data_IF_983735974588
#
_entry.id   IF_983735974588
#
_cell.length_a   1.000
_cell.length_b   1.000
_cell.length_c   1.000
_cell.angle_alpha   90.00
_cell.angle_beta   90.00
_cell.angle_gamma   90.00
#
_symmetry.space_group_name_H-M   'P 1'
#
loop_
_entity.id
_entity.type
_entity.pdbx_description
1 polymer ?
#
# COMPACT_ATOMS: atom_id res chain seq x y z
N UNK A 1 20.09 -6.16 3.37
CA UNK A 1 21.15 -6.45 3.27
C UNK A 1 21.78 -5.77 1.96
N UNK A 2 23.07 -5.54 2.37
CA UNK A 2 24.04 -4.92 0.98
C UNK A 2 25.20 -5.68 1.43
N UNK A 3 25.43 -6.90 0.27
CA UNK A 3 27.21 -6.87 0.09
C UNK A 3 27.68 -6.28 -0.93
N UNK A 4 29.33 -6.01 -0.86
CA UNK A 4 29.97 -5.83 -2.13
C UNK A 4 31.18 -7.02 -1.85
N UNK A 5 31.36 -7.60 -3.06
CA UNK A 5 31.87 -8.87 -3.44
C UNK A 5 32.97 -8.26 -4.85
N UNK A 6 34.20 -8.88 -4.07
CA UNK A 6 35.12 -8.84 -4.82
C UNK A 6 35.44 -10.70 -5.60
N UNK A 7 35.36 -10.44 -6.38
CA UNK A 7 34.74 -12.15 -7.43
C UNK A 7 33.81 -12.86 -5.83
N UNK A 8 34.33 -13.97 -5.38
CA UNK A 8 33.38 -14.94 -4.27
C UNK A 8 33.74 -14.41 -3.22
N UNK A 9 34.42 -13.12 -2.68
CA UNK A 9 34.73 -12.49 -1.41
C UNK A 9 33.77 -11.35 -1.27
N UNK A 10 33.55 -11.60 -0.09
CA UNK A 10 32.77 -10.12 0.19
C UNK A 10 33.64 -9.23 1.31
N UNK A 11 34.10 -8.15 0.33
CA UNK A 11 34.54 -6.89 0.62
C UNK A 11 34.58 -5.73 1.66
N UNK A 12 32.90 -6.40 1.54
CA UNK A 12 31.72 -5.02 2.56
C UNK A 12 30.57 -5.23 2.65
N UNK A 13 30.20 -5.27 4.05
CA UNK A 13 28.61 -5.76 4.48
C UNK A 13 27.65 -4.77 5.40
N UNK A 14 26.56 -4.57 4.80
CA UNK A 14 25.99 -4.00 5.47
C UNK A 14 24.22 -4.59 5.49
N UNK A 15 24.07 -4.67 7.21
CA UNK A 15 22.64 -5.19 7.57
C UNK A 15 22.23 -4.45 8.40
N UNK A 16 21.10 -3.53 7.86
CA UNK A 16 20.66 -2.40 8.61
C UNK A 16 19.08 -3.28 8.99
N UNK A 17 18.51 -3.40 10.46
CA UNK A 17 17.79 -4.04 10.84
C UNK A 17 16.24 -3.20 11.48
N UNK A 18 14.93 -2.74 10.89
CA UNK A 18 14.09 -1.88 11.38
C UNK A 18 12.76 -2.99 12.21
N UNK A 19 12.40 -2.29 13.22
CA UNK A 19 11.00 -3.04 14.27
C UNK A 19 11.65 -3.71 14.92
N UNK A 20 12.84 -3.83 15.30
CA UNK A 20 13.75 -4.98 16.25
C UNK A 20 14.50 -4.06 17.66
N UNK A 21 14.64 -2.86 17.45
CA UNK A 21 14.99 -1.70 18.13
C UNK A 21 14.00 -0.64 18.63
N UNK A 22 14.01 -0.16 19.11
CA UNK A 22 13.47 1.66 19.09
C UNK A 22 13.98 2.07 18.06
N UNK A 23 14.73 2.46 17.45
CA UNK A 23 15.55 3.06 16.22
C UNK A 23 16.13 1.69 15.09
N UNK A 24 16.38 2.11 14.00
CA UNK A 24 17.11 1.40 12.48
C UNK A 24 18.52 1.08 13.58
N UNK A 25 18.82 -0.28 13.20
CA UNK A 25 20.24 -0.21 13.98
C UNK A 25 20.71 -0.87 13.17
N UNK A 26 22.17 -1.20 13.08
CA UNK A 26 23.36 -1.94 12.27
C UNK A 26 23.60 -3.29 13.12
N UNK A 27 23.90 -4.30 12.31
CA UNK A 27 23.89 -5.38 12.75
C UNK A 27 26.19 -5.65 12.63
N UNK A 28 26.51 -4.68 13.47
CA UNK A 28 28.23 -4.77 13.54
C UNK A 28 28.54 -5.77 13.75
N UNK A 29 28.39 -6.98 14.74
CA UNK A 29 29.03 -8.31 14.45
C UNK A 29 28.93 -9.17 13.45
N UNK A 30 27.88 -9.17 13.27
CA UNK A 30 27.25 -10.21 11.96
C UNK A 30 27.90 -9.37 10.51
N UNK A 31 28.11 -7.90 9.92
CA UNK A 31 28.79 -7.25 9.07
C UNK A 31 30.22 -7.97 9.39
N UNK A 32 30.67 -7.17 10.51
CA UNK A 32 32.74 -7.77 11.05
C UNK A 32 32.67 -9.23 10.29
N UNK A 33 31.71 -10.57 10.71
CA UNK A 33 32.13 -11.36 10.79
C UNK A 33 31.82 -11.75 8.73
N UNK A 34 31.46 -11.14 8.35
CA UNK A 34 30.79 -11.20 6.83
C UNK A 34 32.47 -10.90 6.07
N UNK A 35 32.98 -9.80 6.56
CA UNK A 35 34.60 -9.30 5.66
C UNK A 35 35.20 -10.47 5.56
N UNK A 36 35.56 -10.31 3.91
CA UNK A 36 36.70 -11.26 3.57
C UNK A 36 36.76 -12.79 3.94
N UNK A 37 35.39 -12.98 4.01
CA UNK A 37 34.44 -14.44 4.06
C UNK A 37 33.92 -14.96 2.50
N UNK A 38 33.81 -16.08 2.15
CA UNK A 38 33.46 -16.36 0.87
C UNK A 38 31.81 -16.74 1.01
N UNK A 39 30.71 -16.07 0.59
CA UNK A 39 29.49 -16.05 0.53
C UNK A 39 28.99 -17.64 0.69
N UNK A 40 28.45 -18.51 1.42
CA UNK A 40 27.83 -19.44 1.23
C UNK A 40 26.77 -19.81 2.61
N UNK A 41 26.43 -21.08 2.29
CA UNK A 41 25.31 -21.36 3.29
C UNK A 41 25.61 -21.33 4.54
N UNK A 42 26.63 -21.74 5.00
CA UNK A 42 27.23 -21.58 6.02
C UNK A 42 27.16 -19.99 6.66
N UNK A 43 28.17 -19.26 6.34
CA UNK A 43 28.22 -18.20 6.42
C UNK A 43 26.66 -17.16 6.28
N UNK A 44 26.00 -17.44 5.38
CA UNK A 44 24.96 -16.41 5.40
C UNK A 44 24.24 -17.29 6.62
N UNK A 45 24.16 -18.27 7.46
CA UNK A 45 23.35 -18.94 8.53
C UNK A 45 24.51 -18.70 9.65
N UNK A 46 25.67 -18.50 10.09
CA UNK A 46 26.35 -17.71 10.74
C UNK A 46 25.72 -16.28 11.54
N UNK A 47 26.53 -16.13 9.72
CA UNK A 47 25.84 -13.91 9.83
C UNK A 47 24.14 -13.90 10.46
N UNK A 48 23.34 -14.39 10.19
CA UNK A 48 21.77 -14.46 10.91
C UNK A 48 22.32 -14.45 11.96
N UNK A 49 21.80 -15.38 12.74
CA UNK A 49 22.70 -15.82 14.21
C UNK A 49 23.24 -14.40 15.03
N UNK A 50 24.52 -14.10 14.34
CA UNK A 50 25.02 -12.58 14.93
C UNK A 50 23.95 -11.77 14.70
N UNK A 51 23.24 -11.46 13.15
CA UNK A 51 22.37 -10.51 13.45
C UNK A 51 21.33 -10.69 14.44
N UNK A 52 20.60 -11.42 14.75
CA UNK A 52 19.55 -12.09 15.60
C UNK A 52 20.02 -11.17 17.10
N UNK A 53 21.25 -11.38 17.22
CA UNK A 53 21.61 -11.78 18.87
C UNK A 53 21.76 -9.77 19.32
N UNK A 54 21.78 -8.80 18.37
CA UNK A 54 22.18 -7.37 18.39
C UNK A 54 20.75 -6.73 18.59
N UNK A 55 19.32 -7.76 18.13
CA UNK A 55 18.09 -7.53 17.98
C UNK A 55 17.92 -6.86 19.87
N UNK A 56 17.37 -5.74 19.97
CA UNK A 56 16.39 -5.53 21.21
C UNK A 56 15.04 -5.57 21.04
N UNK A 57 14.50 -6.84 20.48
CA UNK A 57 13.33 -7.17 20.43
C UNK A 57 12.18 -7.14 21.48
N UNK A 58 10.66 -6.48 21.44
CA UNK A 58 9.83 -6.65 23.07
C UNK A 58 8.66 -7.48 22.47
N UNK A 59 7.99 -7.87 23.41
CA UNK A 59 6.81 -8.75 22.99
C UNK A 59 5.29 -7.87 23.52
N UNK A 60 5.08 -7.95 22.29
CA UNK A 60 3.29 -6.91 22.52
C UNK A 60 2.42 -7.30 21.75
N UNK A 61 0.87 -7.32 21.76
CA UNK A 61 0.42 -7.84 21.40
C UNK A 61 -0.21 -8.64 19.46
N UNK A 62 1.05 -8.14 19.17
CA UNK A 62 1.41 -8.14 17.62
C UNK A 62 2.56 -9.51 17.46
N UNK A 63 3.02 -10.02 18.48
CA UNK A 63 4.31 -10.92 18.76
C UNK A 63 4.50 -10.68 19.77
N UNK A 64 5.39 -11.76 20.28
CA UNK A 64 6.54 -12.53 20.95
C UNK A 64 8.07 -11.62 20.90
N UNK A 65 8.96 -11.28 21.84
CA UNK A 65 10.13 -11.26 21.29
C UNK A 65 10.75 -12.25 20.78
N UNK A 66 11.54 -13.03 21.17
CA UNK A 66 11.55 -14.64 20.88
C UNK A 66 10.89 -14.47 19.36
N UNK A 67 10.20 -14.99 19.09
CA UNK A 67 9.30 -14.94 17.41
C UNK A 67 10.12 -13.96 16.96
N UNK A 68 10.04 -12.75 17.08
CA UNK A 68 10.75 -11.31 16.39
C UNK A 68 12.30 -11.51 16.31
N UNK A 69 13.38 -12.12 17.17
CA UNK A 69 14.53 -12.83 17.11
C UNK A 69 14.53 -13.41 15.82
N UNK A 70 13.75 -14.59 16.04
CA UNK A 70 13.80 -16.14 15.53
C UNK A 70 13.82 -15.83 13.94
N UNK A 71 12.43 -14.82 13.42
CA UNK A 71 12.27 -13.83 12.34
C UNK A 71 13.17 -13.31 11.53
N UNK A 72 13.83 -12.58 12.22
CA UNK A 72 15.10 -11.55 12.07
C UNK A 72 16.10 -12.46 11.43
N UNK A 73 16.40 -13.61 12.33
CA UNK A 73 17.24 -14.83 12.03
C UNK A 73 17.01 -15.25 10.03
N UNK A 74 16.04 -16.14 10.36
CA UNK A 74 15.53 -16.17 8.98
C UNK A 74 15.42 -15.15 7.99
N UNK A 75 15.16 -13.60 8.27
CA UNK A 75 14.93 -13.22 6.87
C UNK A 75 16.35 -12.76 7.08
N UNK A 76 17.35 -12.63 7.58
CA UNK A 76 18.60 -12.18 7.06
C UNK A 76 19.56 -13.31 6.41
N UNK A 77 19.37 -14.45 6.73
CA UNK A 77 19.30 -15.93 6.26
C UNK A 77 19.06 -16.42 5.21
N UNK A 78 17.75 -15.54 4.33
CA UNK A 78 17.13 -15.78 3.24
C UNK A 78 17.68 -14.50 2.46
N UNK A 79 17.97 -13.69 3.13
CA UNK A 79 18.43 -12.34 1.96
C UNK A 79 19.66 -12.56 1.83
N UNK A 80 20.97 -13.18 2.69
CA UNK A 80 21.92 -13.60 2.18
C UNK A 80 22.33 -14.82 0.70
N UNK A 81 21.25 -15.84 1.46
CA UNK A 81 21.28 -16.56 0.35
C UNK A 81 20.71 -16.45 -0.81
N UNK A 82 19.67 -15.21 -1.00
CA UNK A 82 18.70 -14.88 -2.36
C UNK A 82 20.55 -14.43 -3.29
N UNK A 83 21.13 -13.41 -2.19
CA UNK A 83 22.06 -12.53 -3.05
C UNK A 83 23.24 -13.33 -3.53
N UNK A 84 23.58 -14.61 -3.01
CA UNK A 84 24.53 -15.78 -3.00
C UNK A 84 24.45 -16.35 -4.67
N UNK A 85 22.76 -16.09 -4.39
CA UNK A 85 22.10 -17.41 -6.20
C UNK A 85 21.76 -16.26 -7.04
N UNK A 86 22.05 -14.70 -7.08
CA UNK A 86 21.72 -13.86 -7.97
C UNK A 86 20.07 -14.05 -8.33
N UNK A 87 19.22 -14.18 -7.06
CA UNK A 87 18.11 -14.15 -6.86
C UNK A 87 16.86 -12.98 -6.82
N UNK A 88 17.74 -11.92 -6.24
CA UNK A 88 17.10 -10.47 -5.38
C UNK A 88 16.17 -9.97 -6.14
N UNK A 89 16.18 -10.07 -7.61
CA UNK A 89 15.23 -9.34 -8.72
C UNK A 89 14.40 -10.29 -9.11
N UNK A 90 14.14 -11.51 -8.35
CA UNK A 90 13.19 -12.44 -9.39
C UNK A 90 11.53 -12.15 -8.79
N UNK A 91 11.84 -11.41 -7.29
CA UNK A 91 10.60 -11.46 -6.65
C UNK A 91 10.39 -9.96 -7.05
N UNK A 92 11.22 -9.16 -8.17
CA UNK A 92 10.37 -8.03 -7.96
C UNK A 92 9.64 -8.04 -9.59
N UNK A 93 8.45 -7.28 -9.39
CA UNK A 93 7.59 -7.61 -10.18
C UNK A 93 8.10 -6.70 -11.80
N UNK A 94 8.11 -7.04 -12.52
CA UNK A 94 9.10 -5.93 -13.77
C UNK A 94 7.80 -4.73 -14.12
N UNK A 95 6.59 -5.11 -13.90
CA UNK A 95 5.12 -4.33 -13.94
C UNK A 95 4.78 -4.34 -13.08
N UNK A 96 4.59 -3.80 -11.59
CA UNK A 96 3.89 -3.76 -10.14
C UNK A 96 2.63 -3.09 -10.32
N UNK A 97 1.64 -3.29 -9.93
CA UNK A 97 0.37 -3.06 -9.98
C UNK A 97 0.32 -1.21 -8.91
N UNK A 98 0.30 -0.33 -9.04
CA UNK A 98 0.54 0.64 -8.62
C UNK A 98 -0.57 1.53 -8.04
N UNK A 99 -2.26 1.47 -8.47
CA UNK A 99 -2.79 2.06 -8.61
C UNK A 99 -2.89 3.21 -9.17
N UNK A 100 -2.03 4.09 -9.72
CA UNK A 100 -1.48 5.50 -10.22
C UNK A 100 -1.78 5.80 -11.62
N UNK A 101 -1.96 5.03 -12.29
CA UNK A 101 -1.41 5.00 -13.71
C UNK A 101 -3.15 5.87 -14.26
N UNK A 102 -2.71 7.19 -15.45
CA UNK A 102 -3.94 8.02 -15.85
C UNK A 102 -3.58 9.59 -15.57
N UNK A 103 -3.30 9.60 -14.63
CA UNK A 103 -3.21 11.07 -14.11
C UNK A 103 -1.68 11.01 -13.51
N UNK A 104 -0.97 12.67 -14.54
CA UNK A 104 1.00 12.85 -13.77
C UNK A 104 -0.11 13.16 -12.55
N UNK A 105 1.56 13.74 -11.79
CA UNK A 105 0.78 14.19 -10.52
C UNK A 105 0.73 15.84 -11.20
N UNK A 106 -0.16 16.25 -11.14
CA UNK A 106 -0.51 18.13 -11.36
C UNK A 106 -0.10 18.61 -10.19
N UNK A 107 1.69 19.16 -10.57
CA UNK A 107 1.99 19.62 -9.76
C UNK A 107 1.03 21.00 -9.51
N UNK A 108 0.63 21.09 -8.64
CA UNK A 108 0.14 22.20 -7.88
C UNK A 108 0.70 23.47 -8.16
N UNK A 109 0.18 24.29 -8.92
CA UNK A 109 1.27 25.14 -9.56
C UNK A 109 1.32 26.01 -8.07
N UNK A 110 2.75 26.89 -8.02
CA UNK A 110 3.00 27.26 -7.06
C UNK A 110 2.36 28.72 -6.96
N UNK A 111 1.42 28.65 -6.19
CA UNK A 111 0.53 29.28 -5.84
C UNK A 111 0.11 29.69 -4.23
N UNK A 112 0.48 30.52 -3.74
CA UNK A 112 0.70 30.87 -2.24
C UNK A 112 -0.81 30.17 -1.82
N UNK A 113 -1.28 28.73 -1.43
CA UNK A 113 -2.49 28.53 -0.83
C UNK A 113 -2.34 29.47 0.83
N UNK A 114 -3.76 30.67 0.57
CA UNK A 114 -3.89 31.64 1.51
C UNK A 114 -3.91 31.02 3.32
N UNK A 115 -4.41 29.57 3.30
CA UNK A 115 -4.44 28.79 4.36
C UNK A 115 -5.98 29.14 4.89
N UNK A 116 -6.84 30.13 4.27
CA UNK A 116 -8.16 29.97 4.70
C UNK A 116 -9.05 29.46 4.37
N UNK A 117 -8.90 29.01 2.55
CA UNK A 117 -9.77 28.70 1.98
C UNK A 117 -9.26 27.30 0.77
N UNK A 118 -9.94 26.11 1.13
CA UNK A 118 -9.54 24.90 -0.12
C UNK A 118 -11.19 25.68 -1.24
N UNK A 119 -10.58 25.69 -2.75
CA UNK A 119 -11.19 25.69 -3.66
C UNK A 119 -10.53 23.79 -4.38
N UNK A 120 -11.69 23.07 -4.41
CA UNK A 120 -11.46 21.90 -4.92
C UNK A 120 -12.80 21.64 -5.56
N UNK A 121 -12.83 20.18 -6.62
CA UNK A 121 -13.63 19.81 -7.58
C UNK A 121 -13.47 18.37 -6.84
N UNK A 122 -15.09 17.86 -6.19
CA UNK A 122 -15.29 16.65 -5.82
C UNK A 122 -16.22 16.20 -6.58
N UNK A 123 -16.28 14.72 -7.09
CA UNK A 123 -17.09 14.32 -7.95
C UNK A 123 -18.14 14.99 -9.12
N UNK A 124 -16.90 15.58 -9.74
CA UNK A 124 -17.46 16.54 -10.73
C UNK A 124 -18.22 18.17 -10.41
N UNK A 125 -17.79 18.28 -9.14
CA UNK A 125 -18.72 19.72 -8.58
C UNK A 125 -17.54 20.42 -8.10
N UNK A 126 -17.38 21.54 -8.40
CA UNK A 126 -16.71 22.35 -7.97
C UNK A 126 -17.11 23.04 -6.59
N UNK A 127 -16.31 23.18 -5.63
CA UNK A 127 -16.88 23.43 -4.56
C UNK A 127 -15.64 24.41 -3.74
N UNK A 128 -15.78 25.05 -2.53
CA UNK A 128 -15.19 26.43 -1.85
C UNK A 128 -15.87 26.30 -0.44
N UNK A 129 -14.36 26.14 0.31
CA UNK A 129 -14.60 25.99 1.83
C UNK A 129 -13.92 26.73 2.63
N UNK A 130 -14.36 27.48 3.52
CA UNK A 130 -13.27 28.73 4.39
C UNK A 130 -13.02 28.67 5.84
N UNK A 131 -12.27 28.55 6.55
CA UNK A 131 -11.91 28.24 7.76
C UNK A 131 -10.82 27.52 7.99
N UNK A 132 -10.34 26.76 9.11
CA UNK A 132 -9.27 25.87 9.55
C UNK A 132 -8.76 24.73 9.28
N UNK A 133 -8.20 23.90 8.28
CA UNK A 133 -7.93 22.67 7.97
C UNK A 133 -6.88 22.16 8.85
N UNK A 134 -6.69 21.82 9.85
CA UNK A 134 -5.84 20.73 10.37
C UNK A 134 -6.15 19.28 10.52
N UNK A 135 -7.33 18.91 10.27
CA UNK A 135 -7.33 17.73 9.89
C UNK A 135 -7.40 16.93 8.37
N UNK A 136 -7.42 15.57 8.47
CA UNK A 136 -7.29 14.46 7.41
C UNK A 136 -8.18 14.81 6.33
N UNK A 137 -7.57 14.75 4.63
CA UNK A 137 -8.68 14.75 4.01
C UNK A 137 -9.75 13.61 4.19
N UNK A 138 -9.51 12.50 4.66
CA UNK A 138 -11.37 12.02 5.20
C UNK A 138 -12.17 12.53 5.73
N UNK A 139 -11.62 13.01 6.92
CA UNK A 139 -11.90 14.13 7.87
C UNK A 139 -12.58 15.23 7.08
N UNK A 140 -12.24 15.89 5.84
CA UNK A 140 -12.71 17.12 5.34
C UNK A 140 -13.49 16.56 4.30
N UNK A 141 -13.73 15.46 3.44
CA UNK A 141 -14.41 15.01 2.87
C UNK A 141 -15.82 14.41 3.66
N UNK A 142 -15.76 13.47 4.66
CA UNK A 142 -16.79 13.13 5.22
C UNK A 142 -17.59 14.27 6.13
N UNK A 143 -16.90 15.28 6.38
CA UNK A 143 -17.11 16.41 7.57
C UNK A 143 -17.86 17.26 7.16
N UNK A 144 -16.93 18.09 6.17
CA UNK A 144 -17.53 19.40 5.82
C UNK A 144 -17.85 19.19 4.47
N UNK A 145 -17.34 18.32 3.48
CA UNK A 145 -18.22 17.92 2.31
C UNK A 145 -19.38 16.90 2.38
N UNK A 146 -19.57 15.84 3.39
CA UNK A 146 -20.93 15.38 3.42
C UNK A 146 -20.39 14.03 2.51
N UNK A 147 -19.92 13.56 2.22
CA UNK A 147 -19.22 12.35 1.11
C UNK A 147 -19.23 11.09 2.40
N UNK A 148 -20.09 10.19 2.77
CA UNK A 148 -19.15 9.00 3.71
C UNK A 148 -19.08 8.00 3.53
N UNK A 149 -19.03 7.76 1.90
CA UNK A 149 -18.50 6.30 1.56
C UNK A 149 -16.55 6.09 2.12
N UNK A 150 -16.04 6.97 1.78
CA UNK A 150 -14.64 6.67 2.53
C UNK A 150 -15.26 6.45 4.09
N UNK A 151 -14.28 5.46 4.73
CA UNK A 151 -14.61 5.29 6.07
C UNK A 151 -13.49 5.35 7.14
N UNK A 152 -13.76 5.85 8.30
CA UNK A 152 -12.66 6.01 8.95
C UNK A 152 -12.38 4.34 9.95
N UNK A 153 -11.64 3.73 9.62
CA UNK A 153 -11.28 2.51 9.60
C UNK A 153 -10.12 2.16 10.75
N UNK A 154 -8.63 2.15 10.89
CA UNK A 154 -7.43 2.00 11.29
C UNK A 154 -7.04 3.83 11.53
N UNK A 155 -7.22 4.77 10.38
CA UNK A 155 -6.77 5.89 10.57
C UNK A 155 -5.06 5.96 10.44
N UNK A 156 -4.23 4.75 10.29
CA UNK A 156 -2.93 4.74 10.12
C UNK A 156 -2.67 4.68 8.76
N UNK A 157 -3.55 4.42 8.04
CA UNK A 157 -2.86 3.97 6.48
C UNK A 157 -2.76 2.21 6.09
N UNK A 158 -3.49 1.64 6.81
CA UNK A 158 -3.37 0.13 7.01
C UNK A 158 -4.75 -0.99 6.01
N UNK A 159 -5.65 0.13 6.27
CA UNK A 159 -6.90 -1.03 6.38
C UNK A 159 -7.25 -0.49 4.77
N UNK A 160 -7.14 -0.01 3.87
CA UNK A 160 -7.77 0.84 3.06
C UNK A 160 -9.11 1.38 2.73
N UNK A 161 -10.19 1.39 4.16
CA UNK A 161 -11.29 1.53 3.94
C UNK A 161 -11.70 3.05 3.96
N UNK A 162 -10.64 4.06 3.64
CA UNK A 162 -10.65 5.20 3.42
C UNK A 162 -10.00 5.75 2.43
N UNK A 163 -9.72 4.96 1.19
CA UNK A 163 -9.76 4.83 -0.20
C UNK A 163 -10.30 5.70 -0.94
N UNK A 164 -9.59 6.87 -1.76
CA UNK A 164 -10.34 7.76 -2.34
C UNK A 164 -9.54 7.85 -3.88
N UNK A 165 -10.28 8.83 -4.76
CA UNK A 165 -8.96 9.13 -5.70
C UNK A 165 -8.24 10.43 -5.59
N UNK A 166 -7.59 10.59 -5.64
CA UNK A 166 -6.72 12.60 -5.07
C UNK A 166 -5.84 12.51 -6.59
N UNK A 167 -6.54 13.32 -7.88
CA UNK A 167 -5.72 14.02 -8.82
C UNK A 167 -5.51 12.27 -9.76
N UNK A 168 -6.86 11.47 -9.43
CA UNK A 168 -6.67 10.46 -10.10
C UNK A 168 -5.86 9.21 -9.40
N UNK A 169 -5.57 9.08 -8.54
CA UNK A 169 -4.78 8.55 -7.98
C UNK A 169 -5.26 7.90 -6.88
N UNK A 170 -5.17 6.64 -6.47
CA UNK A 170 -6.23 5.71 -5.54
C UNK A 170 -4.88 6.41 -4.20
N UNK A 171 -5.59 6.70 -2.91
CA UNK A 171 -4.79 7.20 -1.93
C UNK A 171 -5.67 6.95 -0.66
N UNK A 172 -4.79 6.24 0.42
CA UNK A 172 -5.38 6.31 1.85
C UNK A 172 -5.48 7.95 2.61
N UNK A 173 -6.82 8.33 2.62
CA UNK A 173 -7.40 9.68 2.64
C UNK A 173 -6.88 10.25 4.15
N UNK A 174 -6.41 9.06 5.23
CA UNK A 174 -6.95 9.20 6.58
C UNK A 174 -5.54 9.93 6.35
N UNK A 175 -3.91 9.53 5.66
CA UNK A 175 -3.21 9.98 5.93
C UNK A 175 -2.66 11.30 4.87
N UNK A 176 -3.56 11.88 4.27
CA UNK A 176 -3.13 13.04 3.67
C UNK A 176 -3.66 13.94 4.24
N UNK A 177 -3.04 14.97 4.55
CA UNK A 177 -3.92 16.34 5.08
C UNK A 177 -4.82 17.26 4.48
N UNK A 178 -5.75 17.57 4.69
CA UNK A 178 -7.01 18.30 4.10
C UNK A 178 -6.59 19.31 3.65
N UNK A 179 -5.34 20.20 3.63
CA UNK A 179 -4.74 21.06 2.73
C UNK A 179 -4.33 21.06 0.84
N UNK A 180 -4.10 18.99 1.04
CA UNK A 180 -3.83 18.80 -0.16
C UNK A 180 -5.76 19.00 -1.26
N UNK A 181 -5.85 19.14 -0.60
CA UNK A 181 -7.44 19.20 -1.59
C UNK A 181 -7.22 20.10 -2.24
N UNK A 182 -7.06 21.19 -1.92
CA UNK A 182 -7.04 22.49 -2.38
C UNK A 182 -6.20 22.59 -4.48
N UNK A 183 -6.92 23.00 -5.06
CA UNK A 183 -6.95 22.82 -6.52
C UNK A 183 -6.83 21.10 -6.83
N UNK A 184 -7.35 20.44 -6.10
CA UNK A 184 -7.39 19.09 -6.49
C UNK A 184 -8.79 18.48 -6.97
N UNK A 185 -8.82 17.40 -7.65
CA UNK A 185 -9.53 17.17 -7.86
C UNK A 185 -9.55 15.26 -7.08
N UNK A 186 -11.00 15.05 -6.60
CA UNK A 186 -11.05 14.04 -5.72
C UNK A 186 -12.48 13.37 -6.44
N UNK A 187 -12.21 11.88 -6.40
CA UNK A 187 -13.21 11.33 -6.64
C UNK A 187 -13.47 10.29 -5.53
N UNK A 188 -14.61 10.13 -4.64
CA UNK A 188 -15.19 8.95 -3.84
C UNK A 188 -15.63 8.03 -4.33
N UNK A 189 -16.27 6.94 -4.11
CA UNK A 189 -17.25 6.08 -4.06
C UNK A 189 -18.82 6.52 -4.67
N UNK A 190 -19.07 7.56 -4.60
CA UNK A 190 -20.27 8.02 -4.81
C UNK A 190 -20.32 8.99 -6.51
N UNK A 191 -19.04 9.25 -6.67
CA UNK A 191 -18.71 9.70 -7.31
C UNK A 191 -18.25 8.90 -8.89
N UNK A 192 -18.02 7.42 -8.37
CA UNK A 192 -17.62 5.99 -9.11
C UNK A 192 -19.24 6.16 -10.35
N UNK A 193 -20.36 6.04 -9.62
CA UNK A 193 -21.28 5.59 -10.80
C UNK A 193 -21.81 7.62 -11.74
N UNK A 194 -22.07 7.00 -13.07
CA UNK A 194 -22.36 7.42 -13.97
C UNK A 194 -23.35 7.81 -14.52
N UNK A 195 -24.55 8.91 -14.57
CA UNK A 195 -25.76 9.06 -15.03
C UNK A 195 -27.48 7.98 -14.80
N UNK A 196 -26.56 7.49 -13.15
CA UNK A 196 -27.27 6.87 -12.45
C UNK A 196 -26.93 4.68 -12.91
N UNK A 197 -26.08 5.04 -13.79
CA UNK A 197 -25.39 3.46 -13.36
C UNK A 197 -23.76 3.84 -12.99
N UNK A 198 -24.42 2.18 -12.58
CA UNK A 198 -23.10 2.00 -11.27
C UNK A 198 -22.09 1.03 -11.93
N UNK A 199 -20.46 1.56 -11.80
CA UNK A 199 -19.53 1.01 -12.34
C UNK A 199 -19.50 -0.22 -12.76
N UNK A 200 -18.85 -0.96 -13.20
CA UNK A 200 -18.86 -2.18 -13.49
C UNK A 200 -18.23 -3.30 -12.36
N UNK A 201 -17.43 -2.27 -11.65
CA UNK A 201 -17.04 -2.76 -9.81
C UNK A 201 -18.16 -3.18 -8.95
N UNK A 202 -19.03 -2.60 -9.16
CA UNK A 202 -20.16 -1.85 -8.17
C UNK A 202 -21.36 -2.71 -8.31
N UNK A 203 -21.32 -3.33 -9.88
CA UNK A 203 -22.46 -3.90 -10.17
C UNK A 203 -21.98 -5.81 -9.84
N UNK A 204 -20.82 -6.24 -10.17
CA UNK A 204 -20.21 -7.28 -9.59
C UNK A 204 -20.23 -7.62 -8.39
N UNK A 205 -19.74 -6.72 -7.42
CA UNK A 205 -19.69 -6.67 -6.01
C UNK A 205 -20.98 -6.95 -5.78
N UNK A 206 -22.10 -7.27 -6.14
CA UNK A 206 -23.39 -7.41 -5.98
C UNK A 206 -23.90 -8.06 -6.25
N UNK A 207 -23.88 -8.73 -7.39
CA UNK A 207 -23.68 -9.93 -8.40
C UNK A 207 -23.15 -10.93 -7.45
N UNK A 208 -22.05 -11.17 -7.44
CA UNK A 208 -21.25 -11.59 -6.19
C UNK A 208 -21.62 -11.88 -5.32
N UNK A 209 -22.45 -11.21 -4.31
CA UNK A 209 -22.18 -10.92 -2.83
C UNK A 209 -21.61 -10.67 -2.06
N UNK A 210 -20.24 -9.96 -2.71
CA UNK A 210 -18.98 -9.58 -2.40
C UNK A 210 -18.66 -8.36 -0.86
N UNK A 211 -20.33 -8.76 -0.47
CA UNK A 211 -20.29 -7.42 1.04
C UNK A 211 -21.25 -8.18 2.19
N UNK A 212 -20.87 -8.70 3.26
CA UNK A 212 -21.13 -8.44 4.36
C UNK A 212 -21.39 -7.48 5.19
N UNK A 213 -20.90 -7.07 5.68
CA UNK A 213 -20.97 -5.92 6.82
C UNK A 213 -21.38 -4.46 5.76
N UNK A 214 -19.88 -4.48 4.90
CA UNK A 214 -20.28 -3.75 4.02
C UNK A 214 -18.97 -2.42 4.54
N UNK A 215 -19.03 -2.35 5.16
CA UNK A 215 -17.68 -1.54 5.82
C UNK A 215 -16.55 -0.91 5.14
N UNK A 216 -16.00 -2.21 4.91
CA UNK A 216 -14.64 -2.14 3.48
C UNK A 216 -15.29 -2.15 2.52
N UNK A 217 -15.99 -2.35 1.91
CA UNK A 217 -16.73 -2.35 0.58
C UNK A 217 -16.36 -0.90 -0.04
N UNK A 218 -16.31 0.53 0.05
CA UNK A 218 -16.11 1.48 -1.00
C UNK A 218 -14.63 1.51 -1.20
N UNK A 219 -13.56 0.88 0.10
CA UNK A 219 -12.06 1.19 -0.20
C UNK A 219 -11.84 -0.11 -1.68
N UNK A 220 -12.27 -0.85 -0.96
CA UNK A 220 -12.06 -2.43 -1.76
C UNK A 220 -12.83 -2.17 -3.52
N UNK A 221 -13.66 -1.67 -3.87
CA UNK A 221 -14.38 -0.92 -4.73
C UNK A 221 -13.58 0.34 -5.49
N UNK A 222 -13.02 1.23 -5.37
CA UNK A 222 -11.94 2.31 -5.49
C UNK A 222 -10.67 1.92 -5.49
N UNK A 223 -10.02 0.75 -4.77
CA UNK A 223 -8.73 -0.06 -5.21
C UNK A 223 -9.68 -0.52 -6.40
N UNK A 224 -10.17 -1.34 -6.66
CA UNK A 224 -10.23 -2.66 -7.56
C UNK A 224 -10.71 -1.52 -9.00
N UNK A 225 -12.04 -0.38 -9.28
CA UNK A 225 -11.96 0.47 -10.29
C UNK A 225 -10.72 0.82 -10.56
N UNK A 226 -9.74 1.67 -9.62
CA UNK A 226 -8.27 1.87 -10.65
C UNK A 226 -7.58 0.99 -10.85
N UNK A 227 -7.26 -0.29 -10.32
CA UNK A 227 -6.78 -1.12 -10.93
C UNK A 227 -7.23 -1.88 -12.82
N UNK A 228 -8.54 -1.95 -12.69
CA UNK A 228 -8.99 -1.70 -14.10
C UNK A 228 -8.69 -1.03 -14.83
N UNK A 229 -8.58 0.37 -14.48
CA UNK A 229 -8.31 1.76 -15.37
C UNK A 229 -6.80 1.24 -15.80
N UNK A 230 -5.92 0.54 -14.70
CA UNK A 230 -4.62 0.01 -14.73
C UNK A 230 -4.42 -0.93 -15.73
N UNK A 231 -5.04 -1.64 -15.97
CA UNK A 231 -4.99 -3.10 -15.86
C UNK A 231 -6.45 -3.49 -15.94
N UNK A 232 -7.05 -3.66 -17.98
CA UNK A 232 -8.48 -3.84 -17.50
C UNK A 232 -8.40 -5.65 -17.51
N UNK A 233 -6.97 -6.60 -17.80
CA UNK A 233 -7.64 -7.93 -17.93
C UNK A 233 -6.21 -8.01 -16.97
N UNK A 234 -6.66 -8.02 -15.74
CA UNK A 234 -5.41 -8.24 -14.12
C UNK A 234 -5.65 -9.63 -14.00
N UNK A 235 -4.91 -10.40 -13.83
CA UNK A 235 -4.67 -11.91 -13.69
C UNK A 235 -5.01 -11.73 -12.03
N UNK A 236 -5.48 -13.27 -11.19
CA UNK A 236 -5.85 -13.44 -10.25
C UNK A 236 -4.65 -12.86 -8.98
N UNK A 237 -3.52 -13.11 -9.18
CA UNK A 237 -2.65 -12.49 -8.70
C UNK A 237 -2.60 -10.77 -8.66
N UNK A 238 -2.47 -10.75 -9.70
CA UNK A 238 -2.39 -8.59 -9.89
C UNK A 238 -3.53 -8.32 -9.36
N UNK A 239 -4.87 -8.81 -8.90
CA UNK A 239 -6.22 -8.32 -8.07
C UNK A 239 -5.89 -8.79 -7.14
N UNK A 240 -5.54 -9.44 -6.44
CA UNK A 240 -4.63 -9.75 -5.20
C UNK A 240 -3.39 -8.80 -4.73
N UNK A 241 -2.35 -8.09 -5.55
CA UNK A 241 -1.94 -7.10 -5.49
C UNK A 241 -2.16 -6.03 -4.89
N UNK A 242 -2.99 -5.52 -6.22
CA UNK A 242 -4.65 -4.58 -6.63
C UNK A 242 -4.94 -4.12 -5.22
N UNK A 243 -5.42 -4.68 -4.19
CA UNK A 243 -6.40 -5.02 -3.14
C UNK A 243 -5.73 -5.36 -1.92
N UNK A 244 -4.26 -5.49 -1.94
CA UNK A 244 -3.54 -6.00 -0.78
C UNK A 244 -3.27 -5.04 0.61
N UNK A 245 -3.63 -3.50 -0.22
CA UNK A 245 -3.78 -2.47 0.79
C UNK A 245 -5.35 -2.48 1.44
N UNK A 246 -6.28 -3.46 0.99
CA UNK A 246 -7.47 -3.21 1.92
C UNK A 246 -8.09 -4.75 2.28
N UNK A 247 -8.71 -4.29 3.62
CA UNK A 247 -8.61 -5.41 4.63
C UNK A 247 -10.30 -5.51 5.10
N UNK A 248 -10.80 -6.62 4.72
CA UNK A 248 -11.77 -7.09 5.23
C UNK A 248 -11.63 -7.98 6.29
N UNK A 249 -12.97 -8.04 7.03
CA UNK A 249 -12.94 -8.59 8.56
C UNK A 249 -13.74 -10.21 8.16
N UNK A 250 -14.95 -9.83 7.61
CA UNK A 250 -15.69 -10.72 6.72
C UNK A 250 -15.97 -11.86 6.03
N UNK A 251 -15.52 -11.43 4.61
CA UNK A 251 -15.85 -12.60 3.23
C UNK A 251 -14.80 -13.15 3.08
N UNK A 252 -13.61 -13.34 4.07
CA UNK A 252 -12.24 -14.03 3.52
C UNK A 252 -11.64 -13.80 1.83
N UNK A 253 -12.34 -13.12 0.97
CA UNK A 253 -11.98 -12.17 0.53
C UNK A 253 -12.51 -12.91 -0.73
N UNK A 254 -12.74 -14.23 -0.98
CA UNK A 254 -12.89 -15.37 -2.19
C UNK A 254 -14.17 -14.15 -3.11
N UNK A 255 -15.29 -13.68 -2.83
CA UNK A 255 -16.04 -13.07 -3.32
C UNK A 255 -15.76 -11.74 -3.99
N UNK A 256 -14.75 -11.36 -3.07
CA UNK A 256 -14.21 -10.07 -3.53
C UNK A 256 -13.40 -10.52 -5.22
N UNK A 257 -12.55 -11.13 -4.33
CA UNK A 257 -11.83 -11.82 -5.72
C UNK A 257 -12.37 -12.26 -7.45
N UNK A 258 -13.45 -12.62 -6.84
CA UNK A 258 -14.55 -13.04 -8.40
C UNK A 258 -14.99 -11.89 -8.88
N UNK A 259 -15.00 -11.00 -7.86
CA UNK A 259 -16.61 -9.75 -8.55
C UNK A 259 -15.75 -8.85 -9.34
N UNK A 260 -14.18 -8.68 -8.81
CA UNK A 260 -13.33 -7.82 -9.92
C UNK A 260 -12.87 -8.44 -10.89
N UNK A 261 -12.57 -9.94 -10.98
CA UNK A 261 -12.62 -11.04 -12.06
C UNK A 261 -13.53 -10.82 -13.08
N UNK A 262 -15.00 -10.63 -12.52
CA UNK A 262 -15.80 -10.93 -13.43
C UNK A 262 -15.95 -9.36 -14.52
N UNK A 263 -15.96 -8.54 -13.30
CA UNK A 263 -15.97 -6.67 -13.66
C UNK A 263 -14.89 -6.92 -15.00
N UNK A 264 -14.15 -7.07 -14.59
CA UNK A 264 -12.93 -7.29 -15.99
C UNK A 264 -13.50 -7.82 -17.44
N UNK A 265 -14.48 -8.82 -17.26
CA UNK A 265 -15.55 -9.23 -18.64
C UNK A 265 -16.36 -8.07 -18.96
N UNK A 266 -16.99 -7.40 -18.04
CA UNK A 266 -17.60 -5.88 -18.66
C UNK A 266 -17.26 -4.72 -19.51
N UNK A 267 -15.75 -4.44 -19.14
CA UNK A 267 -14.95 -3.57 -19.09
C UNK A 267 -14.75 -3.56 -21.06
N UNK A 268 -14.88 -4.99 -21.61
CA UNK A 268 -14.70 -4.99 -22.52
C UNK A 268 -15.45 -5.64 -24.15
N UNK A 269 -16.99 -4.80 -23.41
CA UNK A 269 -17.86 -5.30 -24.42
C UNK A 269 -18.99 -4.02 -24.86
N UNK A 270 -18.08 -3.17 -24.54
CA UNK A 270 -18.85 -1.76 -25.35
C UNK A 270 -17.78 -1.36 -26.29
N UNK A 271 -17.72 -1.91 -27.60
CA UNK A 271 -16.86 -0.89 -29.35
C UNK A 271 -18.05 -0.98 -30.24
#
# INVERSE_FOLDING_TARGET
>A
VLIDLDEDVIVDAVITMGSVAPTVIHSMEAEEFLRGTKISAETARRASELAAMDTRTISDIRGGADYRRYMMQVIVEDALKELMEDRQDQKVPQNPVTLSQGAGWQTVPNGEWDQEHIETTINGQSLQFGGEFKSTLLNFVRERVGYSGPKPGCEEGECGACTLYLDGKAVVSCLVPAPRAHMANITTIEGLAEEGRLHPVQQEFIKHGAVQCGYCTPGFVMAAAKLLEEKPHPTEDEIKDGISGNLCRCTGYYKIVQAIEAACQGVGGEQ
#
